data_IF_072984923866
#
_entry.id   IF_072984923866
#
_cell.length_a   1.000
_cell.length_b   1.000
_cell.length_c   1.000
_cell.angle_alpha   90.00
_cell.angle_beta   90.00
_cell.angle_gamma   90.00
#
_symmetry.space_group_name_H-M   'P 1'
#
loop_
_entity.id
_entity.type
_entity.pdbx_description
1 polymer ?
#
# COMPACT_ATOMS: atom_id res chain seq x y z
N UNK A 1 -6.70 -15.78 -17.02
CA UNK A 1 -5.48 -15.28 -15.99
C UNK A 1 -6.16 -14.10 -15.49
N UNK A 2 -6.98 -13.98 -14.25
CA UNK A 2 -7.31 -13.07 -13.82
C UNK A 2 -6.28 -12.57 -13.02
N UNK A 3 -7.00 -10.63 -13.27
CA UNK A 3 -6.01 -9.57 -12.22
C UNK A 3 -6.72 -9.65 -11.08
N UNK A 4 -5.38 -9.52 -10.22
CA UNK A 4 -5.67 -9.41 -8.85
C UNK A 4 -6.59 -8.42 -8.21
N UNK A 5 -7.18 -8.09 -7.24
CA UNK A 5 -8.21 -7.24 -6.49
C UNK A 5 -7.91 -7.55 -5.39
N UNK A 6 -8.58 -6.05 -4.53
CA UNK A 6 -8.23 -5.69 -3.21
C UNK A 6 -9.75 -5.86 -3.00
N UNK A 7 -10.02 -6.48 -1.67
CA UNK A 7 -11.27 -6.40 -0.67
C UNK A 7 -11.16 -5.89 0.57
N UNK A 8 -11.72 -5.63 1.33
CA UNK A 8 -11.90 -4.66 1.97
C UNK A 8 -13.09 -4.79 3.16
N UNK A 9 -12.71 -5.06 4.91
CA UNK A 9 -14.19 -4.76 5.45
C UNK A 9 -13.51 -4.09 6.87
N UNK A 10 -14.56 -3.90 7.30
CA UNK A 10 -14.59 -2.70 8.74
C UNK A 10 -15.33 -3.19 9.94
N UNK A 11 -15.04 -3.59 10.92
CA UNK A 11 -15.80 -4.03 12.27
C UNK A 11 -15.13 -3.44 13.38
N UNK A 12 -16.03 -2.28 14.21
CA UNK A 12 -15.65 -1.87 15.47
C UNK A 12 -14.18 -1.37 15.75
N UNK A 13 -14.06 -0.47 14.41
CA UNK A 13 -12.59 0.12 14.39
C UNK A 13 -11.27 -0.56 14.05
N UNK A 14 -11.48 -1.77 13.60
CA UNK A 14 -10.89 -2.68 13.08
C UNK A 14 -10.94 -2.79 11.40
N UNK A 15 -9.88 -2.77 10.64
CA UNK A 15 -9.71 -2.83 9.69
C UNK A 15 -9.23 -3.98 8.40
N UNK A 16 -10.28 -4.45 7.69
CA UNK A 16 -9.03 -5.55 7.37
C UNK A 16 -9.18 -5.63 5.77
N UNK A 17 -8.08 -5.85 5.33
CA UNK A 17 -7.68 -5.45 4.03
C UNK A 17 -6.91 -6.85 2.69
N UNK A 18 -8.00 -7.74 1.99
CA UNK A 18 -7.45 -8.93 1.83
C UNK A 18 -7.06 -8.66 0.36
N UNK A 19 -5.62 -8.98 -0.14
CA UNK A 19 -5.19 -9.09 -1.22
C UNK A 19 -5.31 -10.38 -2.05
N UNK A 20 -5.68 -10.18 -3.30
CA UNK A 20 -5.93 -11.63 -3.84
C UNK A 20 -5.21 -12.32 -5.57
N UNK A 21 -4.81 -12.58 -5.69
CA UNK A 21 -4.11 -13.03 -6.88
C UNK A 21 -2.70 -11.93 -7.38
N UNK A 22 -2.58 -11.39 -8.08
CA UNK A 22 -1.79 -10.93 -9.02
C UNK A 22 -2.00 -8.66 -8.94
N UNK A 23 -1.50 -8.68 -7.08
CA UNK A 23 -1.87 -7.14 -6.98
C UNK A 23 -0.65 -6.47 -7.57
N UNK A 24 -0.75 -5.43 -9.20
CA UNK A 24 -0.09 -4.08 -9.06
C UNK A 24 -0.24 -2.55 -8.53
N UNK A 25 0.48 -2.00 -8.89
CA UNK A 25 0.30 -0.32 -9.08
C UNK A 25 -1.05 0.08 -9.83
N UNK A 26 -2.05 -0.82 -10.46
CA UNK A 26 -2.95 -0.69 -11.05
C UNK A 26 -4.30 -0.61 -10.27
N UNK A 27 -4.12 -1.50 -9.09
CA UNK A 27 -5.17 -1.96 -7.97
C UNK A 27 -4.68 -0.72 -6.90
N UNK A 28 -3.38 0.06 -7.14
CA UNK A 28 -3.06 1.35 -5.54
C UNK A 28 -3.65 2.33 -5.66
N UNK A 29 -4.45 2.88 -6.60
CA UNK A 29 -5.29 4.02 -6.20
C UNK A 29 -6.34 4.14 -4.86
N UNK A 30 -7.11 3.26 -5.27
CA UNK A 30 -8.47 3.13 -4.45
C UNK A 30 -7.98 2.54 -3.23
N UNK A 31 -6.96 1.74 -2.97
CA UNK A 31 -6.27 1.34 -1.59
C UNK A 31 -5.07 2.36 -1.27
N UNK A 32 -4.62 3.47 -2.06
CA UNK A 32 -4.31 4.55 -1.16
C UNK A 32 -5.25 5.75 -0.24
N UNK A 33 -6.42 5.70 -1.29
CA UNK A 33 -7.42 6.53 -1.17
C UNK A 33 -8.10 5.99 0.20
N UNK A 34 -8.57 4.60 0.17
CA UNK A 34 -8.78 4.18 1.39
C UNK A 34 -8.12 4.00 2.26
N UNK A 35 -6.83 4.10 2.57
CA UNK A 35 -6.00 3.85 3.66
C UNK A 35 -5.69 5.59 3.95
N UNK A 36 -5.73 6.43 3.29
CA UNK A 36 -5.44 7.82 3.74
C UNK A 36 -6.91 8.21 4.62
N UNK A 37 -8.13 7.79 3.94
CA UNK A 37 -9.09 7.81 4.39
C UNK A 37 -9.05 7.43 6.09
N UNK A 38 -8.85 5.77 6.60
CA UNK A 38 -8.50 5.58 7.32
C UNK A 38 -7.61 6.10 8.66
N UNK A 39 -6.53 6.80 7.94
CA UNK A 39 -5.90 7.54 8.77
C UNK A 39 -6.38 8.76 9.28
N UNK A 40 -7.52 9.13 8.88
CA UNK A 40 -8.44 10.58 9.77
C UNK A 40 -9.28 10.02 10.21
N UNK A 41 -9.63 8.95 10.65
CA UNK A 41 -10.75 8.25 11.43
C UNK A 41 -10.19 7.90 12.93
N UNK A 42 -10.50 8.67 14.15
CA UNK A 42 -10.33 8.71 15.41
C UNK A 42 -10.45 7.46 16.13
N UNK A 43 -11.36 6.68 15.85
CA UNK A 43 -11.52 5.74 16.01
C UNK A 43 -10.91 4.17 15.89
N UNK A 44 -10.29 4.81 15.30
CA UNK A 44 -9.18 2.89 14.53
C UNK A 44 -8.76 2.07 15.65
N UNK A 45 -8.87 1.16 15.70
CA UNK A 45 -8.10 -0.33 16.87
C UNK A 45 -7.24 -0.67 16.26
N UNK A 46 -7.43 -1.18 15.45
CA UNK A 46 -6.84 -2.27 14.66
C UNK A 46 -6.43 -2.21 12.93
N UNK A 47 -5.74 -2.72 12.40
CA UNK A 47 -5.36 -3.21 10.95
C UNK A 47 -4.87 -4.39 11.02
N UNK A 48 -5.32 -5.39 9.59
CA UNK A 48 -5.05 -6.34 9.49
C UNK A 48 -4.61 -6.43 7.90
N UNK A 49 -3.70 -6.74 7.39
CA UNK A 49 -3.12 -6.98 5.85
C UNK A 49 -3.14 -8.49 5.49
N UNK A 50 -4.41 -9.04 5.02
CA UNK A 50 -4.67 -10.48 4.98
C UNK A 50 -3.90 -10.35 3.36
N UNK A 51 -2.78 -10.97 2.85
CA UNK A 51 -1.38 -11.46 1.82
C UNK A 51 -1.70 -13.32 1.66
N UNK A 52 -2.32 -14.08 2.53
CA UNK A 52 -2.55 -15.12 2.15
C UNK A 52 -3.08 -15.74 1.15
N UNK A 53 -4.18 -14.83 -0.10
CA UNK A 53 -4.49 -15.22 -1.25
C UNK A 53 -3.49 -14.37 -2.22
N UNK A 54 -2.13 -13.63 -2.00
CA UNK A 54 -1.85 -12.89 -2.96
C UNK A 54 -0.36 -13.92 -3.34
N UNK A 55 -0.56 -13.91 -5.32
CA UNK A 55 0.56 -14.57 -5.88
C UNK A 55 1.33 -13.89 -5.98
N UNK A 56 1.49 -12.59 -6.58
CA UNK A 56 1.71 -11.19 -6.64
C UNK A 56 1.67 -9.93 -6.24
N UNK A 57 3.10 -9.27 -5.61
CA UNK A 57 2.93 -8.10 -4.85
C UNK A 57 4.37 -7.13 -5.40
N UNK A 58 3.93 -5.99 -5.98
CA UNK A 58 4.50 -4.95 -6.34
C UNK A 58 5.27 -3.74 -5.86
N UNK A 59 6.55 -3.48 -5.23
CA UNK A 59 7.15 -2.78 -4.18
C UNK A 59 6.42 -1.34 -4.41
N UNK A 60 5.50 -0.91 -5.10
CA UNK A 60 4.39 0.28 -5.10
C UNK A 60 3.16 0.01 -3.62
N UNK A 61 2.84 -1.39 -4.19
CA UNK A 61 1.55 -2.00 -2.99
C UNK A 61 2.44 -1.97 -1.93
N UNK A 62 3.61 -2.52 -2.12
CA UNK A 62 4.20 -2.58 -0.62
C UNK A 62 4.43 -1.35 -0.06
N UNK A 63 4.71 -0.30 -0.31
CA UNK A 63 5.02 0.90 -0.23
C UNK A 63 3.86 1.60 0.92
N UNK A 64 2.62 1.13 -0.43
CA UNK A 64 1.77 1.87 0.43
C UNK A 64 0.77 1.13 1.37
N UNK A 65 0.99 -0.23 1.75
CA UNK A 65 0.97 -0.81 2.91
C UNK A 65 2.21 -0.50 4.10
N UNK A 66 3.25 -0.26 3.50
CA UNK A 66 4.10 0.60 4.80
C UNK A 66 3.62 1.88 5.36
N UNK A 67 2.99 2.81 4.39
CA UNK A 67 2.45 3.68 5.01
C UNK A 67 1.46 3.61 5.73
N UNK A 68 0.49 2.34 5.55
CA UNK A 68 -0.31 2.33 6.57
C UNK A 68 -0.02 2.02 8.16
N UNK A 69 0.77 0.99 7.97
CA UNK A 69 1.83 0.85 8.71
C UNK A 69 2.41 1.75 10.16
N UNK A 70 2.79 2.46 9.36
CA UNK A 70 3.84 3.15 10.28
C UNK A 70 2.90 4.88 10.20
N UNK A 71 1.31 4.92 9.94
CA UNK A 71 1.01 5.99 10.47
C UNK A 71 -0.15 5.90 11.58
N UNK A 72 -0.54 4.56 11.77
CA UNK A 72 -1.16 3.69 12.38
C UNK A 72 -0.12 3.64 13.64
N UNK A 73 1.11 3.16 13.57
CA UNK A 73 1.96 3.06 14.73
C UNK A 73 2.64 4.23 14.88
N UNK A 74 2.34 5.57 14.45
CA UNK A 74 2.86 6.93 14.42
C UNK A 74 1.63 7.53 15.54
N UNK A 75 0.27 7.53 14.88
CA UNK A 75 -0.79 8.65 14.98
C UNK A 75 -1.94 7.43 16.61
N UNK A 76 -1.75 6.56 16.13
CA UNK A 76 -3.05 5.49 16.82
C UNK A 76 -2.07 4.62 18.08
N UNK A 77 -0.82 4.73 17.95
CA UNK A 77 0.00 2.96 18.67
C UNK A 77 -0.37 2.17 18.43
N UNK A 78 -1.22 2.27 17.39
CA UNK A 78 -0.80 0.68 17.33
C UNK A 78 -0.47 -0.31 15.92
N UNK A 79 0.30 -1.20 15.99
CA UNK A 79 0.74 -2.14 15.11
C UNK A 79 0.45 -2.83 14.18
N UNK A 80 0.04 -2.85 13.14
CA UNK A 80 -1.22 -3.62 12.40
C UNK A 80 -0.60 -4.87 11.90
N UNK A 81 -1.21 -5.80 11.71
CA UNK A 81 -0.68 -7.42 11.78
C UNK A 81 -0.80 -7.58 9.76
N UNK A 82 0.32 -8.45 9.15
CA UNK A 82 0.15 -8.46 8.26
C UNK A 82 -0.03 -10.16 7.78
N UNK A 83 -0.80 -10.84 7.22
CA UNK A 83 -0.89 -12.37 7.40
C UNK A 83 -0.31 -12.50 5.98
N UNK A 84 0.63 -13.72 5.84
CA UNK A 84 1.05 -13.73 4.37
C UNK A 84 2.01 -15.64 4.77
N UNK A 85 1.14 -16.50 4.12
CA UNK A 85 1.63 -17.76 3.69
C UNK A 85 2.27 -18.17 2.77
N UNK A 86 2.86 -17.21 1.63
CA UNK A 86 3.87 -17.28 0.94
C UNK A 86 4.67 -17.16 1.00
N UNK A 87 5.77 -18.06 1.24
CA UNK A 87 7.16 -17.62 1.63
C UNK A 87 7.95 -16.30 0.50
N UNK A 88 7.75 -16.29 -0.44
CA UNK A 88 7.95 -15.15 -1.61
C UNK A 88 7.85 -14.42 -1.31
N UNK A 89 6.57 -14.05 -0.97
CA UNK A 89 5.90 -12.60 -0.29
C UNK A 89 6.10 -12.21 1.05
N UNK A 90 6.45 -13.31 1.66
CA UNK A 90 6.86 -12.87 3.33
C UNK A 90 8.47 -12.56 3.06
N UNK A 91 8.97 -13.13 2.68
CA UNK A 91 11.04 -12.74 2.48
C UNK A 91 10.93 -11.32 1.62
N UNK A 92 10.11 -10.90 0.42
CA UNK A 92 9.78 -9.40 -0.09
C UNK A 92 9.53 -8.50 0.64
N UNK A 93 8.62 -8.60 1.73
CA UNK A 93 7.38 -7.70 2.67
C UNK A 93 8.95 -7.39 3.37
N UNK A 94 9.52 -8.44 4.06
CA UNK A 94 10.93 -8.55 4.93
C UNK A 94 11.96 -7.72 4.05
N UNK A 95 12.87 -7.98 3.15
CA UNK A 95 13.27 -7.37 2.65
C UNK A 95 12.94 -5.85 2.37
N UNK A 96 11.83 -5.52 2.10
CA UNK A 96 11.23 -3.95 2.05
C UNK A 96 11.53 -3.39 3.01
N UNK A 97 11.46 -4.08 4.35
CA UNK A 97 11.43 -3.60 5.68
C UNK A 97 10.18 -3.50 6.88
N UNK A 98 9.04 -3.96 5.95
CA UNK A 98 7.55 -3.92 6.52
C UNK A 98 7.29 -4.63 8.02
N UNK A 99 8.52 -5.58 8.45
CA UNK A 99 8.28 -6.42 9.75
C UNK A 99 8.64 -4.92 10.48
N UNK A 100 9.56 -3.95 10.29
CA UNK A 100 9.54 -2.74 11.12
C UNK A 100 8.13 -1.78 11.84
N UNK A 101 7.02 -1.98 10.76
CA UNK A 101 5.61 -1.09 10.63
C UNK A 101 4.30 -2.22 10.78
N UNK A 102 5.12 -3.73 10.61
CA UNK A 102 3.78 -4.72 10.72
C UNK A 102 4.27 -5.72 11.17
N UNK A 103 3.27 -6.46 12.16
CA UNK A 103 4.07 -7.92 12.74
C UNK A 103 3.44 -8.80 11.70
N UNK A 104 4.35 -9.77 10.83
CA UNK A 104 4.38 -10.58 10.03
C UNK A 104 3.86 -11.75 10.98
N UNK A 105 2.52 -12.48 10.47
CA UNK A 105 2.38 -13.78 11.02
C UNK A 105 1.88 -14.94 9.57
N UNK A 106 2.57 -15.67 9.67
CA UNK A 106 2.01 -17.22 8.70
C UNK A 106 1.15 -17.59 9.63
N UNK A 107 -0.19 -16.96 9.50
CA UNK A 107 -1.36 -17.52 9.76
C UNK A 107 -2.38 -17.77 8.93
N UNK A 108 -3.01 -19.09 8.66
CA UNK A 108 -3.85 -19.81 7.62
C UNK A 108 -4.84 -20.06 8.68
N UNK A 109 -5.73 -19.42 9.19
CA UNK A 109 -7.23 -19.39 9.57
C UNK A 109 -7.63 -19.16 8.74
N UNK A 110 -8.82 -19.10 7.78
CA UNK A 110 -10.08 -18.79 6.91
C UNK A 110 -11.45 -18.25 8.39
N UNK A 111 -10.80 -16.52 8.42
CA UNK A 111 -12.36 -16.00 8.96
C UNK A 111 -12.84 -15.92 7.87
N UNK A 112 -13.84 -15.74 8.42
CA UNK A 112 -15.28 -15.88 7.14
C UNK A 112 -15.53 -14.70 8.16
N UNK A 113 -14.96 -13.80 7.30
CA UNK A 113 -15.39 -12.02 7.15
C UNK A 113 -15.96 -11.96 6.27
N UNK A 114 -16.58 -11.25 5.76
CA UNK A 114 -17.82 -10.57 4.29
C UNK A 114 -16.85 -9.45 4.52
N UNK A 115 -16.04 -9.79 3.31
CA UNK A 115 -15.30 -9.02 2.54
C UNK A 115 -15.63 -7.90 1.45
N UNK A 116 -15.35 -7.09 0.78
CA UNK A 116 -16.23 -6.52 -0.28
C UNK A 116 -14.73 -5.63 -1.37
N UNK A 117 -14.89 -6.43 -2.21
CA UNK A 117 -14.11 -5.68 -3.63
C UNK A 117 -13.95 -4.04 -3.59
N UNK A 118 -12.98 -3.81 -3.84
CA UNK A 118 -12.80 -2.35 -4.34
C UNK A 118 -12.77 -1.87 -5.78
N UNK A 119 -13.76 -1.12 -5.86
CA UNK A 119 -13.81 -0.87 -7.20
C UNK A 119 -12.66 -0.11 -7.73
N UNK A 120 -12.21 -0.80 -9.02
CA UNK A 120 -11.57 0.34 -9.60
C UNK A 120 -11.72 1.17 -10.63
N UNK A 121 -11.21 2.69 -10.31
CA UNK A 121 -11.74 3.87 -10.63
C UNK A 121 -10.89 4.31 -11.75
N UNK A 122 -11.41 4.72 -12.65
CA UNK A 122 -10.47 5.89 -13.60
C UNK A 122 -9.50 6.20 -13.28
N UNK A 123 -8.60 5.64 -13.83
CA UNK A 123 -6.47 6.35 -12.99
C UNK A 123 -6.61 7.41 -14.25
N UNK A 124 -6.03 8.37 -13.70
CA UNK A 124 -5.24 9.55 -13.92
C UNK A 124 -4.19 9.33 -14.10
N UNK A 125 -2.99 9.50 -15.40
CA UNK A 125 -1.56 8.95 -15.22
C UNK A 125 -0.81 9.99 -14.17
N UNK A 126 -0.95 11.18 -13.65
CA UNK A 126 -0.72 12.10 -12.52
C UNK A 126 -1.22 11.58 -11.63
N UNK A 127 -2.31 10.90 -11.08
CA UNK A 127 -2.67 10.13 -9.87
C UNK A 127 -2.02 9.08 -9.59
N UNK A 128 -1.46 8.41 -10.90
CA UNK A 128 -0.76 6.84 -10.86
C UNK A 128 0.54 7.41 -10.19
N UNK A 129 1.45 8.55 -11.22
CA UNK A 129 2.77 8.84 -11.06
C UNK A 129 3.04 9.60 -9.16
N UNK A 130 1.66 10.25 -8.79
CA UNK A 130 1.79 10.89 -7.15
C UNK A 130 1.69 9.36 -6.35
N UNK A 131 1.01 8.48 -6.58
CA UNK A 131 0.73 7.33 -5.89
C UNK A 131 1.98 6.64 -5.94
N UNK A 132 2.74 6.04 -6.99
CA UNK A 132 3.46 5.39 -7.11
C UNK A 132 5.19 5.95 -6.24
N UNK A 133 4.81 7.35 -6.58
CA UNK A 133 6.22 8.11 -5.92
C UNK A 133 6.21 8.18 -4.20
N UNK A 134 4.43 8.39 -3.78
CA UNK A 134 4.37 8.44 -2.51
C UNK A 134 4.82 7.04 -1.96
N UNK A 135 4.44 6.29 -2.32
CA UNK A 135 5.06 4.69 -2.09
C UNK A 135 6.16 4.41 -1.98
N UNK A 136 7.26 5.00 -3.27
CA UNK A 136 8.49 4.87 -2.78
C UNK A 136 9.40 5.28 -1.91
N UNK A 137 9.25 6.44 -1.91
CA UNK A 137 9.37 7.48 -0.48
C UNK A 137 9.06 7.08 0.44
N UNK A 138 7.93 6.68 1.05
CA UNK A 138 7.94 5.43 2.26
C UNK A 138 9.14 4.65 2.54
N UNK A 139 8.75 3.79 1.33
CA UNK A 139 9.81 2.59 1.17
C UNK A 139 10.98 3.33 1.78
N UNK A 140 11.55 4.47 1.09
CA UNK A 140 13.13 4.73 1.17
C UNK A 140 13.01 5.05 2.52
N UNK A 141 12.08 5.64 3.35
CA UNK A 141 12.18 6.01 5.03
C UNK A 141 12.17 4.69 6.12
N UNK A 142 12.08 3.52 5.38
CA UNK A 142 12.15 2.24 6.30
C UNK A 142 13.74 2.22 6.40
N UNK A 143 14.36 1.57 5.44
CA UNK A 143 15.91 1.60 6.03
C UNK A 143 16.49 1.78 4.52
N UNK A 144 17.86 2.41 4.82
CA UNK A 144 18.83 3.17 4.14
C UNK A 144 18.95 1.58 2.65
N UNK A 145 19.20 0.47 2.36
CA UNK A 145 19.30 -0.32 1.34
C UNK A 145 17.73 0.34 0.84
N UNK A 146 16.64 0.17 1.15
CA UNK A 146 15.56 1.13 0.26
C UNK A 146 15.88 2.38 -0.38
N UNK A 147 16.47 3.24 0.25
CA UNK A 147 16.90 4.71 0.16
C UNK A 147 17.99 4.65 -0.93
N UNK A 148 18.72 4.04 -1.28
CA UNK A 148 19.73 3.55 -2.20
C UNK A 148 19.04 3.35 -3.60
N UNK A 149 18.17 2.25 -3.29
CA UNK A 149 18.02 1.54 -4.42
C UNK A 149 16.78 2.39 -5.21
N UNK A 150 15.86 3.13 -4.24
CA UNK A 150 15.10 3.78 -5.34
C UNK A 150 15.21 5.28 -5.76
N UNK A 151 15.78 5.43 -4.95
CA UNK A 151 16.53 6.92 -5.36
C UNK A 151 16.39 7.49 -6.59
N UNK A 152 17.22 7.02 -7.20
CA UNK A 152 17.50 7.06 -8.93
C UNK A 152 15.84 7.30 -8.87
N UNK A 153 15.02 6.10 -8.98
CA UNK A 153 13.84 6.04 -9.48
C UNK A 153 12.86 7.51 -9.41
N UNK A 154 12.58 7.55 -7.77
CA UNK A 154 12.00 8.72 -7.54
C UNK A 154 12.54 10.17 -8.03
N UNK A 155 13.78 9.82 -7.68
CA UNK A 155 14.53 11.76 -9.15
C UNK A 155 13.89 11.53 -10.03
N UNK A 156 13.69 10.67 -10.78
CA UNK A 156 13.52 10.73 -12.33
C UNK A 156 11.64 10.93 -12.56
N UNK A 157 10.90 10.23 -11.65
CA UNK A 157 9.68 10.45 -11.33
C UNK A 157 9.22 11.56 -11.00
N UNK A 158 9.73 12.50 -10.20
CA UNK A 158 9.67 13.39 -9.67
C UNK A 158 9.94 14.71 -10.93
N UNK A 159 10.57 14.36 -11.67
CA UNK A 159 10.88 15.41 -12.68
C UNK A 159 10.06 15.30 -13.91
N UNK A 160 9.71 14.10 -14.13
CA UNK A 160 8.48 13.69 -14.61
C UNK A 160 6.95 14.67 -13.96
N UNK A 161 6.81 14.58 -12.64
CA UNK A 161 5.49 15.32 -12.17
C UNK A 161 5.86 17.24 -12.07
N UNK A 162 7.17 17.07 -12.24
CA UNK A 162 7.53 19.06 -12.33
C UNK A 162 7.33 19.32 -13.38
N UNK A 163 7.57 18.70 -15.02
CA UNK A 163 7.41 18.52 -16.37
C UNK A 163 5.67 19.24 -16.05
N UNK A 164 5.04 17.87 -15.97
CA UNK A 164 3.45 18.01 -15.96
C UNK A 164 2.53 19.26 -15.58
N UNK A 165 3.19 19.57 -14.42
CA UNK A 165 2.68 20.18 -13.48
C UNK A 165 2.75 21.74 -14.14
N UNK A 166 4.16 21.97 -14.69
CA UNK A 166 4.27 23.15 -15.46
C UNK A 166 3.51 23.26 -16.92
N UNK A 167 3.53 22.14 -17.31
CA UNK A 167 2.49 22.64 -18.77
C UNK A 167 0.92 22.32 -18.62
N UNK A 168 0.46 21.73 -17.46
CA UNK A 168 -0.87 22.18 -16.76
C UNK A 168 -0.96 23.84 -16.44
N UNK A 169 -0.05 24.08 -16.17
CA UNK A 169 -0.09 25.82 -15.53
C UNK A 169 0.08 26.85 -17.12
N UNK A 170 0.83 26.16 -17.92
CA UNK A 170 0.97 27.40 -18.76
C UNK A 170 -0.67 26.94 -19.89
N UNK A 171 -1.06 25.90 -19.92
CA UNK A 171 -2.47 25.78 -20.63
C UNK A 171 -3.68 26.49 -19.72
N UNK A 172 -3.50 27.34 -18.72
CA UNK A 172 -4.27 27.74 -18.06
C UNK A 172 -4.50 28.99 -17.87
N UNK A 173 -2.92 29.83 -18.13
CA UNK A 173 -2.73 31.20 -18.23
C UNK A 173 -2.71 31.37 -19.54
#
# INVERSE_FOLDING_TARGET
MSTGHVEYASLDGTHIFKLIGEVRAQSCISLDKLLNRIEQQKNVVGAIVDLTRTTFIDSTVLGILAKLGLKLKQTHHIQAVMLSTNPDISTLANSMGLGQVFVILNYCGDPNVCTLELTEEHITHNAMLTTVLDAHKTLMRLNENNQNMFEPLVKQLQKEQDTLDQACTKQNA
#
